data_IF_150189514665
#
_entry.id   IF_150189514665
#
_cell.length_a   1.000
_cell.length_b   1.000
_cell.length_c   1.000
_cell.angle_alpha   90.00
_cell.angle_beta   90.00
_cell.angle_gamma   90.00
#
_symmetry.space_group_name_H-M   'P 1'
#
loop_
_entity.id
_entity.type
_entity.pdbx_description
1 polymer ?
#
# COMPACT_ATOMS: atom_id res chain seq x y z
N UNK A 1 0.42 -21.10 -16.24
CA UNK A 1 0.11 -19.94 -16.33
C UNK A 1 -0.99 -19.04 -15.79
N UNK A 2 -0.59 -18.50 -15.06
CA UNK A 2 -1.34 -17.18 -15.04
C UNK A 2 -1.43 -16.31 -15.48
N UNK A 3 -3.74 -15.82 -15.38
CA UNK A 3 -4.22 -14.77 -16.28
C UNK A 3 -5.01 -13.60 -15.66
N UNK A 4 -4.50 -12.34 -15.92
CA UNK A 4 -5.95 -11.39 -15.38
C UNK A 4 -6.67 -10.87 -16.51
N UNK A 5 -7.85 -11.01 -16.06
CA UNK A 5 -9.01 -10.88 -16.76
C UNK A 5 -9.90 -9.41 -16.45
N UNK A 6 -10.41 -8.62 -17.63
CA UNK A 6 -11.54 -8.05 -16.90
C UNK A 6 -12.59 -8.02 -18.56
N UNK A 7 -13.72 -7.85 -18.07
CA UNK A 7 -14.98 -8.21 -19.03
C UNK A 7 -14.31 -8.94 -19.86
N UNK A 8 -13.89 -10.34 -19.73
CA UNK A 8 -13.50 -11.59 -20.67
C UNK A 8 -12.27 -11.13 -21.54
N UNK A 9 -11.40 -9.97 -21.45
CA UNK A 9 -10.48 -9.77 -22.04
C UNK A 9 -9.78 -9.98 -20.93
N UNK A 10 -8.31 -10.27 -21.80
CA UNK A 10 -7.19 -10.88 -20.96
C UNK A 10 -6.46 -9.54 -20.82
N UNK A 11 -6.31 -8.78 -20.04
CA UNK A 11 -5.52 -7.76 -19.39
C UNK A 11 -3.83 -8.38 -19.19
N UNK A 12 -3.41 -9.43 -18.84
CA UNK A 12 -2.48 -10.07 -18.30
C UNK A 12 -2.31 -11.27 -18.82
N UNK A 13 -0.99 -11.97 -19.18
CA UNK A 13 -1.13 -13.42 -19.10
C UNK A 13 0.56 -13.61 -18.63
N UNK A 14 0.97 -14.41 -17.96
CA UNK A 14 2.51 -15.17 -17.61
C UNK A 14 2.82 -16.24 -16.78
N UNK A 15 3.71 -17.30 -17.30
CA UNK A 15 4.09 -18.07 -16.41
C UNK A 15 5.08 -17.68 -15.24
N UNK A 16 5.79 -16.55 -15.27
CA UNK A 16 6.60 -15.95 -14.59
C UNK A 16 5.97 -14.74 -13.39
N UNK A 17 5.34 -15.06 -12.38
CA UNK A 17 5.08 -14.00 -11.91
C UNK A 17 5.57 -14.39 -10.34
N UNK A 18 5.61 -12.90 -9.87
CA UNK A 18 5.51 -12.72 -8.67
C UNK A 18 4.71 -12.76 -7.44
N UNK A 19 4.32 -14.00 -6.19
CA UNK A 19 3.45 -13.32 -5.86
C UNK A 19 3.47 -12.97 -4.34
N UNK A 20 2.84 -11.77 -4.08
CA UNK A 20 2.85 -10.52 -2.72
C UNK A 20 1.67 -10.17 -2.00
N UNK A 21 1.93 -10.56 -0.70
CA UNK A 21 0.52 -9.96 -0.12
C UNK A 21 -0.78 -10.81 -0.90
N UNK A 22 -0.76 -11.96 -1.07
CA UNK A 22 -2.09 -12.71 -1.58
C UNK A 22 -2.32 -12.26 -3.03
N UNK A 23 -1.48 -11.04 -3.99
CA UNK A 23 -1.54 -10.49 -5.77
C UNK A 23 -0.73 -11.27 -6.42
N UNK A 24 -1.21 -11.30 -7.37
CA UNK A 24 -0.32 -12.05 -8.78
C UNK A 24 0.38 -10.61 -9.20
N UNK A 25 1.62 -10.48 -8.70
CA UNK A 25 2.42 -9.55 -10.03
C UNK A 25 2.97 -9.81 -11.05
N UNK A 26 2.37 -9.52 -12.63
CA UNK A 26 2.84 -9.37 -13.80
C UNK A 26 4.07 -8.91 -13.97
N UNK A 27 4.96 -9.28 -14.94
CA UNK A 27 5.90 -8.95 -15.44
C UNK A 27 5.50 -7.86 -16.57
N UNK A 28 6.20 -6.60 -16.74
CA UNK A 28 5.41 -5.21 -17.55
C UNK A 28 5.50 -6.34 -19.07
N UNK A 29 6.35 -6.86 -19.59
CA UNK A 29 6.37 -7.96 -20.76
C UNK A 29 5.29 -8.46 -20.97
N UNK A 30 4.52 -9.46 -20.22
CA UNK A 30 3.15 -10.01 -19.82
C UNK A 30 2.16 -8.93 -20.12
N UNK A 31 2.00 -7.22 -19.88
CA UNK A 31 0.99 -6.84 -19.85
C UNK A 31 0.53 -6.50 -21.16
N UNK A 32 -0.47 -6.63 -21.75
CA UNK A 32 -1.47 -5.98 -22.78
C UNK A 32 -1.78 -4.13 -22.77
N UNK A 33 -0.32 -3.83 -22.90
CA UNK A 33 -0.37 -2.22 -22.84
C UNK A 33 -1.19 -1.37 -23.55
N UNK A 34 -2.22 -2.27 -24.14
CA UNK A 34 -3.40 -1.44 -24.82
C UNK A 34 -4.54 -1.41 -23.89
N UNK A 35 -4.60 -2.22 -22.55
CA UNK A 35 -5.52 -2.28 -21.68
C UNK A 35 -5.23 -1.45 -20.56
N UNK A 36 -3.95 -0.76 -20.39
CA UNK A 36 -3.31 0.28 -19.53
C UNK A 36 -3.41 1.42 -19.83
N UNK A 37 -4.18 2.54 -18.89
CA UNK A 37 -4.34 3.70 -19.28
C UNK A 37 -3.58 4.45 -17.58
N UNK A 38 -2.44 5.09 -17.69
CA UNK A 38 -2.00 6.13 -16.55
C UNK A 38 -3.03 6.67 -15.92
N UNK A 39 -3.22 6.92 -14.70
CA UNK A 39 -4.12 7.58 -13.81
C UNK A 39 -3.63 8.10 -13.34
N UNK A 40 -3.05 9.86 -13.23
CA UNK A 40 -2.19 10.25 -12.70
C UNK A 40 -3.42 11.26 -11.83
N UNK A 41 -4.39 10.54 -12.03
CA UNK A 41 -5.96 11.64 -11.11
C UNK A 41 -5.57 10.89 -10.03
N UNK A 42 -5.52 9.53 -10.26
CA UNK A 42 -5.77 8.46 -8.80
C UNK A 42 -4.79 9.09 -7.51
N UNK A 43 -3.67 9.75 -8.44
CA UNK A 43 -2.32 9.40 -7.71
C UNK A 43 -1.70 8.61 -6.77
N UNK A 44 -0.45 8.53 -6.00
CA UNK A 44 0.18 7.60 -5.39
C UNK A 44 -0.48 7.21 -4.44
N UNK A 45 0.38 5.65 -3.85
CA UNK A 45 0.18 5.11 -2.33
C UNK A 45 0.87 4.80 -1.59
N UNK A 46 1.53 4.96 -0.62
CA UNK A 46 3.07 4.70 -0.06
C UNK A 46 2.24 3.57 1.07
N UNK A 47 3.36 2.33 0.59
CA UNK A 47 3.29 1.35 1.88
C UNK A 47 4.64 1.74 2.08
N UNK A 48 4.72 0.92 3.89
CA UNK A 48 6.11 0.87 4.66
C UNK A 48 7.12 0.50 3.89
N UNK A 49 6.48 -0.80 3.55
CA UNK A 49 7.62 -1.74 2.87
C UNK A 49 7.87 -2.03 1.82
N UNK A 50 6.53 -1.22 1.09
CA UNK A 50 6.98 -1.71 -0.53
C UNK A 50 7.34 -0.40 -1.26
N UNK A 51 7.56 0.77 -0.36
CA UNK A 51 7.63 1.94 -1.63
C UNK A 51 6.36 3.00 -2.33
N UNK A 52 6.66 3.50 -3.05
CA UNK A 52 4.92 4.36 -3.44
C UNK A 52 4.39 3.54 -5.15
N UNK A 53 3.08 3.77 -4.78
CA UNK A 53 2.49 2.61 -5.55
C UNK A 53 1.79 3.66 -6.58
N UNK A 54 2.18 3.45 -8.19
CA UNK A 54 1.34 4.16 -9.11
C UNK A 54 0.18 3.60 -9.36
N UNK A 55 -0.54 3.81 -10.37
CA UNK A 55 -2.29 3.40 -10.51
C UNK A 55 -2.63 3.89 -12.13
N UNK A 56 -3.08 2.68 -12.82
CA UNK A 56 -3.57 2.62 -13.76
C UNK A 56 -4.70 2.21 -14.04
N UNK A 57 -5.60 2.91 -14.64
CA UNK A 57 -6.91 2.23 -15.32
C UNK A 57 -7.01 1.11 -16.02
N UNK A 58 -7.45 0.13 -16.21
CA UNK A 58 -7.77 -0.91 -16.77
C UNK A 58 -9.15 -0.71 -18.01
N UNK A 59 -8.80 -0.56 -19.60
CA UNK A 59 -9.57 0.02 -20.43
C UNK A 59 -9.47 -1.07 -21.47
N UNK A 60 -11.16 -1.85 -21.34
CA UNK A 60 -11.38 -2.54 -22.29
C UNK A 60 -12.69 -1.97 -23.00
N UNK A 61 -12.40 -2.31 -24.60
CA UNK A 61 -13.33 -1.64 -25.32
C UNK A 61 -13.93 -0.10 -24.76
N UNK A 62 -14.96 0.75 -24.59
CA UNK A 62 -15.11 2.15 -24.42
C UNK A 62 -15.54 1.83 -22.68
N UNK A 63 -15.15 0.67 -22.04
CA UNK A 63 -15.31 0.69 -20.36
C UNK A 63 -14.02 0.76 -19.89
N UNK A 64 -13.79 1.60 -18.86
CA UNK A 64 -12.82 2.24 -18.38
C UNK A 64 -13.11 1.70 -16.52
N UNK A 65 -12.20 0.96 -16.15
CA UNK A 65 -12.23 0.61 -14.85
C UNK A 65 -10.70 1.38 -13.85
N UNK A 66 -11.41 2.37 -13.10
CA UNK A 66 -10.43 3.05 -12.83
C UNK A 66 -9.12 2.69 -11.88
N UNK A 67 -7.93 3.25 -11.56
CA UNK A 67 -7.13 2.88 -10.82
C UNK A 67 -7.16 1.08 -10.88
N UNK A 68 -7.50 0.25 -11.62
CA UNK A 68 -7.53 -1.25 -11.02
C UNK A 68 -6.66 -1.80 -11.17
N UNK A 69 -5.38 -1.24 -11.99
CA UNK A 69 -3.94 -1.94 -11.87
C UNK A 69 -3.30 -0.46 -11.06
N UNK A 70 -1.85 -1.57 -10.29
CA UNK A 70 -0.96 -1.00 -9.98
C UNK A 70 0.67 -0.97 -10.06
N UNK A 71 1.43 -0.67 -9.64
CA UNK A 71 3.01 -0.91 -9.82
C UNK A 71 4.11 0.18 -9.19
N UNK A 72 5.01 -0.82 -8.53
CA UNK A 72 6.19 -0.13 -7.91
C UNK A 72 7.14 0.48 -8.33
N UNK A 73 7.26 1.08 -9.13
CA UNK A 73 8.24 1.85 -9.37
C UNK A 73 9.83 2.18 -9.83
N UNK A 74 9.69 1.93 -7.74
CA UNK A 74 11.16 2.27 -7.38
C UNK A 74 10.39 1.89 -6.25
N UNK A 75 10.21 0.31 -5.72
CA UNK A 75 10.05 -0.43 -5.03
C UNK A 75 10.86 -0.15 -3.92
N UNK A 76 11.02 -0.46 -2.63
CA UNK A 76 12.65 -0.29 -1.43
C UNK A 76 13.00 -1.69 -2.04
N UNK A 77 14.00 -1.88 -1.17
CA UNK A 77 15.08 -3.41 -1.59
C UNK A 77 14.06 -4.41 -0.82
N UNK A 78 13.21 -4.28 0.38
CA UNK A 78 12.50 -5.33 0.78
C UNK A 78 11.05 -6.20 -0.34
N UNK A 79 10.87 -5.23 -1.11
CA UNK A 79 10.17 -5.84 -2.55
C UNK A 79 10.89 -5.54 -3.86
N UNK A 80 12.21 -5.77 -4.14
CA UNK A 80 12.53 -5.54 -5.15
C UNK A 80 12.20 -6.51 -6.09
N UNK A 81 11.81 -7.50 -5.70
CA UNK A 81 11.47 -8.59 -6.77
C UNK A 81 10.31 -8.12 -7.40
N UNK A 82 9.18 -7.35 -7.14
CA UNK A 82 8.28 -7.17 -7.66
C UNK A 82 8.88 -6.06 -8.50
N UNK A 83 9.91 -4.92 -8.93
CA UNK A 83 10.28 -4.34 -9.66
C UNK A 83 9.99 -4.83 -11.07
N UNK A 84 9.28 -3.81 -11.52
CA UNK A 84 9.02 -3.88 -13.24
C UNK A 84 7.64 -5.05 -13.37
N UNK A 85 6.92 -4.98 -12.39
CA UNK A 85 5.74 -5.62 -12.38
C UNK A 85 4.40 -4.68 -12.22
N UNK A 86 3.34 -5.59 -12.27
CA UNK A 86 2.04 -4.73 -12.42
C UNK A 86 0.80 -5.58 -11.62
N UNK A 87 0.44 -5.41 -10.66
CA UNK A 87 -0.57 -6.29 -9.86
C UNK A 87 -2.01 -5.57 -10.20
N UNK A 88 -3.07 -6.24 -9.74
CA UNK A 88 -4.85 -5.97 -10.75
C UNK A 88 -5.83 -6.19 -9.31
N UNK A 89 -7.15 -5.46 -8.82
CA UNK A 89 -7.70 -5.42 -8.58
C UNK A 89 -8.93 -4.72 -8.53
N UNK A 90 -9.72 -4.50 -8.16
CA UNK A 90 -11.48 -3.91 -8.47
C UNK A 90 -11.85 -4.65 -9.29
N UNK A 91 -12.56 -6.21 -9.35
CA UNK A 91 -12.63 -6.84 -9.94
C UNK A 91 -12.52 -7.35 -11.58
N UNK A 92 -10.91 -7.37 -11.34
CA UNK A 92 -9.71 -7.80 -12.60
C UNK A 92 -9.92 -9.43 -11.72
N UNK A 93 -10.42 -9.82 -12.61
CA UNK A 93 -10.85 -11.60 -12.23
C UNK A 93 -8.73 -12.23 -12.25
N UNK A 94 -7.83 -13.13 -11.54
CA UNK A 94 -6.93 -13.76 -11.70
C UNK A 94 -7.27 -15.12 -11.87
N UNK A 95 -6.89 -16.12 -13.32
CA UNK A 95 -7.30 -17.39 -13.22
C UNK A 95 -5.72 -17.81 -12.94
N UNK A 96 -5.64 -18.78 -12.20
CA UNK A 96 -4.64 -20.11 -11.81
C UNK A 96 -3.31 -19.22 -11.50
N UNK A 97 -4.04 -18.42 -10.36
CA UNK A 97 -3.08 -17.79 -9.34
C UNK A 97 -2.34 -18.28 -8.67
N UNK A 98 -1.84 -18.27 -7.84
CA UNK A 98 -1.40 -18.55 -6.96
C UNK A 98 -2.04 -18.73 -5.09
N UNK A 99 -2.21 -19.96 -4.77
CA UNK A 99 -2.96 -19.49 -3.57
C UNK A 99 -2.54 -19.03 -2.42
N UNK A 100 -3.37 -18.60 -1.13
CA UNK A 100 -2.43 -18.26 0.02
C UNK A 100 -1.72 -16.27 0.18
N UNK A 101 -0.57 -16.39 0.95
CA UNK A 101 0.21 -14.95 0.32
C UNK A 101 1.08 -14.66 -0.16
N UNK A 102 1.35 -15.24 -0.42
CA UNK A 102 3.02 -15.47 -1.19
C UNK A 102 4.51 -14.52 -0.49
N UNK A 103 4.94 -14.24 -1.05
CA UNK A 103 5.85 -13.28 -0.18
C UNK A 103 5.32 -11.98 0.23
N UNK A 104 5.54 -12.15 1.87
CA UNK A 104 5.13 -11.00 2.63
C UNK A 104 6.12 -9.97 3.14
N UNK A 105 5.50 -9.09 3.51
CA UNK A 105 6.32 -7.84 4.54
C UNK A 105 7.53 -9.22 5.40
N UNK A 106 8.99 -8.69 5.25
CA UNK A 106 9.85 -9.54 6.07
C UNK A 106 9.76 -9.03 7.48
N UNK A 107 10.46 -9.91 8.20
CA UNK A 107 10.23 -10.13 9.86
C UNK A 107 11.32 -10.02 10.35
N UNK A 108 12.11 -9.22 11.67
CA UNK A 108 11.49 -7.83 12.11
C UNK A 108 11.13 -6.98 10.52
N UNK A 109 9.94 -6.57 10.71
CA UNK A 109 9.40 -5.32 10.15
C UNK A 109 10.89 -3.91 10.54
N UNK A 110 11.69 -3.12 9.10
CA UNK A 110 12.33 -2.37 9.43
C UNK A 110 11.44 -0.99 9.07
N UNK A 111 11.99 -0.49 10.00
CA UNK A 111 11.53 1.27 9.53
C UNK A 111 12.75 2.03 8.54
N UNK A 112 13.67 1.36 8.44
CA UNK A 112 14.54 1.17 7.56
C UNK A 112 14.63 2.98 6.84
N UNK A 113 15.49 3.56 8.09
CA UNK A 113 15.78 5.08 7.45
C UNK A 113 14.42 6.26 7.31
N UNK A 114 12.99 5.78 7.48
CA UNK A 114 12.37 6.65 7.10
C UNK A 114 12.09 7.53 7.90
N UNK A 115 12.13 8.37 8.13
CA UNK A 115 11.76 9.59 8.93
C UNK A 115 10.01 10.32 8.71
N UNK A 116 10.03 11.28 9.52
CA UNK A 116 8.50 12.12 9.40
C UNK A 116 7.22 10.81 9.56
N UNK A 117 6.36 11.70 7.78
CA UNK A 117 4.97 10.66 8.04
C UNK A 117 5.03 9.33 7.62
N UNK A 118 6.10 9.13 6.59
CA UNK A 118 6.21 7.56 6.32
C UNK A 118 6.80 7.00 7.73
N UNK A 119 7.43 7.20 8.50
CA UNK A 119 7.70 6.60 9.93
C UNK A 119 6.51 6.30 10.71
N UNK A 120 5.78 7.69 10.56
CA UNK A 120 4.35 7.45 11.10
C UNK A 120 3.42 6.22 10.63
N UNK A 121 3.49 6.62 9.66
CA UNK A 121 3.02 5.25 8.93
C UNK A 121 3.11 3.57 9.36
N UNK A 122 4.71 3.55 9.28
CA UNK A 122 5.39 2.21 9.65
C UNK A 122 4.96 1.98 11.23
N UNK A 123 4.99 3.12 11.89
CA UNK A 123 5.02 3.26 13.50
C UNK A 123 3.06 3.02 13.50
N UNK A 124 2.51 3.28 12.77
CA UNK A 124 1.06 2.94 13.31
C UNK A 124 0.67 1.06 12.72
N UNK A 125 1.12 0.74 12.16
CA UNK A 125 1.06 -0.38 11.78
C UNK A 125 2.04 -1.76 12.66
N UNK A 126 3.30 -0.98 13.15
CA UNK A 126 3.62 -1.73 14.27
C UNK A 126 4.24 -1.02 15.39
N UNK A 127 3.19 -0.80 16.19
CA UNK A 127 3.05 0.29 17.59
C UNK A 127 3.95 -0.68 18.45
N UNK A 128 4.33 -0.18 19.42
CA UNK A 128 5.05 -1.19 20.65
C UNK A 128 3.98 -1.00 21.88
N UNK A 129 2.74 -0.37 21.41
CA UNK A 129 1.61 -0.09 22.43
C UNK A 129 0.72 0.22 21.92
N UNK A 130 -0.50 0.44 22.15
CA UNK A 130 -1.57 1.06 21.70
C UNK A 130 -2.39 2.56 22.66
N UNK A 131 -1.16 3.09 23.01
CA UNK A 131 -1.31 4.67 23.62
C UNK A 131 0.21 4.97 23.03
N UNK A 132 0.27 6.29 22.13
CA UNK A 132 1.40 6.98 22.03
C UNK A 132 1.14 8.06 22.25
N UNK A 133 2.65 8.60 23.20
CA UNK A 133 2.30 10.13 23.80
C UNK A 133 3.45 10.69 22.24
N UNK A 134 3.41 11.76 22.65
CA UNK A 134 4.04 12.68 21.47
C UNK A 134 6.29 12.01 21.43
N UNK A 135 6.56 12.00 23.02
CA UNK A 135 7.68 11.13 22.83
C UNK A 135 7.95 9.63 22.06
N UNK A 136 7.20 9.07 22.39
CA UNK A 136 7.22 7.88 21.82
C UNK A 136 7.16 7.93 20.18
N UNK A 137 6.23 8.91 19.72
CA UNK A 137 6.30 9.05 18.17
C UNK A 137 7.06 9.99 17.90
N UNK A 138 8.25 11.44 18.47
CA UNK A 138 8.97 11.62 18.39
C UNK A 138 10.42 10.84 18.00
N UNK A 139 10.73 9.81 19.33
CA UNK A 139 11.36 8.42 19.02
C UNK A 139 11.16 7.98 17.84
N UNK A 140 10.40 7.51 17.36
CA UNK A 140 10.01 6.71 16.44
C UNK A 140 10.10 6.86 14.95
N UNK A 141 9.93 8.07 14.84
CA UNK A 141 9.69 8.83 13.52
C UNK A 141 10.26 10.38 13.26
N UNK A 142 11.05 10.67 14.08
CA UNK A 142 11.64 12.24 14.19
C UNK A 142 10.39 13.84 14.24
N UNK A 143 9.59 13.08 14.18
CA UNK A 143 7.99 14.34 14.31
C UNK A 143 8.29 14.97 15.98
N UNK A 144 8.54 15.94 15.97
CA UNK A 144 8.18 16.91 17.30
C UNK A 144 6.80 16.82 17.30
N UNK A 145 6.41 17.57 18.46
CA UNK A 145 5.05 17.40 19.45
C UNK A 145 4.25 18.46 18.36
N UNK A 146 5.07 19.59 17.60
CA UNK A 146 4.32 20.73 17.27
C UNK A 146 4.06 20.45 15.88
N UNK A 147 4.13 19.47 14.76
CA UNK A 147 4.69 18.77 13.87
C UNK A 147 3.41 17.71 13.38
N UNK A 148 2.99 16.93 14.54
CA UNK A 148 2.20 16.18 14.35
C UNK A 148 0.95 15.83 14.17
N UNK A 149 0.34 17.31 14.42
CA UNK A 149 -0.88 17.40 13.55
C UNK A 149 -1.03 18.13 11.96
N UNK A 150 0.05 18.68 11.71
CA UNK A 150 0.73 18.76 9.71
C UNK A 150 0.88 17.13 9.58
N UNK A 151 1.60 16.38 9.94
CA UNK A 151 1.42 14.86 9.47
C UNK A 151 0.37 14.45 9.70
N UNK A 152 -0.62 14.33 10.80
CA UNK A 152 -1.90 13.85 10.46
C UNK A 152 -2.99 13.84 9.20
N UNK A 153 -2.69 15.26 8.98
CA UNK A 153 -3.28 15.49 7.60
C UNK A 153 -2.83 14.93 6.55
N UNK A 154 -1.62 14.17 6.43
CA UNK A 154 -0.66 13.39 5.42
C UNK A 154 -2.14 12.25 4.56
N UNK A 155 -2.12 12.09 3.37
CA UNK A 155 -2.96 11.05 3.02
C UNK A 155 -2.70 9.91 3.33
N UNK A 156 -1.48 9.52 3.29
CA UNK A 156 -1.34 8.14 3.65
C UNK A 156 -1.33 7.71 5.25
N UNK A 157 -1.06 8.71 6.12
CA UNK A 157 -1.40 8.80 7.39
C UNK A 157 -2.81 8.50 7.69
N UNK A 158 -3.39 9.24 7.31
CA UNK A 158 -4.97 9.18 7.53
C UNK A 158 -5.00 7.73 7.06
N UNK A 159 -4.71 7.34 6.08
CA UNK A 159 -5.43 5.95 5.15
C UNK A 159 -4.83 4.61 6.03
N UNK A 160 -3.35 4.85 6.89
CA UNK A 160 -2.65 3.43 7.89
C UNK A 160 -3.53 3.88 9.24
N UNK A 161 -3.91 5.20 9.52
CA UNK A 161 -4.56 5.79 10.99
C UNK A 161 -5.86 4.84 10.86
N UNK A 162 -6.53 4.92 9.51
CA UNK A 162 -7.90 4.66 9.32
C UNK A 162 -7.97 2.76 8.99
N UNK A 163 -7.00 2.37 8.77
CA UNK A 163 -6.47 0.67 8.32
C UNK A 163 -6.35 0.15 10.36
N UNK A 164 -4.90 0.88 10.88
CA UNK A 164 -5.16 0.10 11.61
C UNK A 164 -5.47 0.87 13.03
N UNK A 165 -6.80 1.56 13.04
CA UNK A 165 -7.44 2.37 14.02
C UNK A 165 -7.27 2.82 15.43
N UNK A 166 -6.35 4.07 14.24
CA UNK A 166 -6.20 4.89 15.08
C UNK A 166 -6.27 6.71 15.47
N UNK A 167 -6.54 7.45 16.40
CA UNK A 167 -7.14 8.75 16.34
C UNK A 167 -5.95 9.61 17.14
N UNK A 168 -5.87 10.79 16.68
CA UNK A 168 -5.06 11.86 17.17
C UNK A 168 -5.90 12.66 18.81
N UNK A 169 -5.47 12.80 19.51
CA UNK A 169 -6.77 12.58 20.25
C UNK A 169 -5.66 14.41 21.55
N UNK A 170 -6.88 15.17 22.00
CA UNK A 170 -6.00 16.06 22.96
C UNK A 170 -7.01 15.36 24.35
N UNK A 171 -5.76 15.12 25.53
CA UNK A 171 -6.36 14.62 26.71
C UNK A 171 -5.68 15.41 27.28
N UNK A 172 -6.37 16.16 28.58
CA UNK A 172 -5.64 16.89 29.64
C UNK A 172 -4.72 17.89 28.99
N UNK A 173 -4.46 18.46 28.26
CA UNK A 173 -3.00 19.03 28.00
C UNK A 173 -2.62 18.37 26.83
N UNK A 174 -2.36 17.47 26.72
CA UNK A 174 -1.15 16.38 26.21
C UNK A 174 -1.87 15.89 24.44
N UNK A 175 -1.47 15.80 23.87
CA UNK A 175 -1.58 15.03 22.32
C UNK A 175 -0.95 13.82 22.60
N UNK A 176 -1.89 12.71 21.70
CA UNK A 176 -1.56 11.43 22.09
C UNK A 176 -2.64 10.56 20.82
N UNK A 177 -1.91 10.07 20.50
CA UNK A 177 -2.01 8.50 19.59
C UNK A 177 -2.92 7.92 20.10
N UNK A 178 -4.08 7.12 20.06
CA UNK A 178 -4.68 6.13 20.70
C UNK A 178 -5.41 5.22 19.77
N UNK A 179 -4.81 3.92 19.77
CA UNK A 179 -5.42 2.38 18.64
C UNK A 179 -7.14 1.50 19.39
N UNK A 180 -7.29 1.76 18.70
CA UNK A 180 -8.77 1.02 19.34
C UNK A 180 -8.55 -0.38 18.75
N UNK A 181 -9.33 -1.31 19.98
CA UNK A 181 -9.21 -2.67 19.59
C UNK A 181 -9.51 -3.40 18.19
N UNK A 182 -9.61 -4.05 17.59
CA UNK A 182 -9.67 -5.19 17.04
C UNK A 182 -8.90 -5.03 15.67
N UNK A 183 -9.24 -6.17 14.50
CA UNK A 183 -8.43 -6.16 13.15
C UNK A 183 -8.67 -5.35 12.34
N UNK A 184 -7.29 -5.04 11.85
CA UNK A 184 -7.54 -3.68 10.33
C UNK A 184 -8.55 -3.47 9.55
N UNK A 185 -9.00 -2.90 9.45
CA UNK A 185 -10.26 -2.27 8.27
C UNK A 185 -9.87 -2.30 6.84
N UNK A 186 -10.39 -3.12 6.28
CA UNK A 186 -9.80 -2.67 4.34
C UNK A 186 -10.33 -1.06 4.47
N UNK A 187 -9.47 -1.04 3.12
CA UNK A 187 -9.69 0.59 2.70
C UNK A 187 -9.59 0.14 1.42
N UNK A 188 -10.27 0.97 0.20
CA UNK A 188 -10.03 0.58 -1.15
C UNK A 188 -9.51 1.34 -1.73
#
# INVERSE_FOLDING_TARGET
>A
MVSAKWNGVVVADSDDIEHVEGNAYFPVSAINMAALRENPGYGTTFCHWKGHADYYDVVVDDEVLEAAAWRYNDPYGQAENIRGHVAFWRGVEVDGGPEGQGYVEPTPSLRDGKSGWEALCWLLRHPPKQELSMADVEENTDIPEGGIRYMWKVKDVQRYATRYRWTLEDRDGAIVLVQADGDPVTID
#
